data_IF_281404218934
#
_entry.id   IF_281404218934
#
_cell.length_a   1.000
_cell.length_b   1.000
_cell.length_c   1.000
_cell.angle_alpha   90.00
_cell.angle_beta   90.00
_cell.angle_gamma   90.00
#
_symmetry.space_group_name_H-M   'P 1'
#
loop_
_entity.id
_entity.type
_entity.pdbx_description
1 polymer ?
#
# COMPACT_ATOMS: atom_id res chain seq x y z
N UNK A 1 -5.07 -22.89 23.64
CA UNK A 1 -6.16 -22.86 22.47
C UNK A 1 -6.28 -23.42 21.26
N UNK A 2 -7.17 -24.11 21.04
CA UNK A 2 -6.40 -25.08 20.02
C UNK A 2 -6.31 -24.63 18.34
N UNK A 3 -6.41 -23.33 18.08
CA UNK A 3 -6.01 -22.33 16.88
C UNK A 3 -4.68 -22.46 17.22
N UNK A 4 -4.51 -21.63 18.46
CA UNK A 4 -2.91 -21.28 19.22
C UNK A 4 -1.90 -22.79 18.35
N UNK A 5 -2.49 -23.77 18.80
CA UNK A 5 -1.78 -24.80 18.41
C UNK A 5 -1.48 -25.63 17.49
N UNK A 6 -2.76 -24.95 15.90
CA UNK A 6 -2.46 -25.43 15.17
C UNK A 6 -1.75 -24.43 13.95
N UNK A 7 -1.37 -23.57 14.81
CA UNK A 7 -0.39 -22.34 13.72
C UNK A 7 1.31 -22.52 14.30
N UNK A 8 1.26 -22.74 15.21
CA UNK A 8 2.65 -22.10 16.79
C UNK A 8 3.11 -23.59 17.03
N UNK A 9 2.30 -24.91 16.82
CA UNK A 9 2.74 -26.02 17.32
C UNK A 9 2.35 -26.53 18.58
N UNK A 10 2.51 -27.03 19.18
CA UNK A 10 2.01 -27.95 20.55
C UNK A 10 2.93 -27.24 21.39
N UNK A 11 4.56 -27.29 20.98
CA UNK A 11 5.67 -27.42 21.69
C UNK A 11 5.40 -25.58 22.31
N UNK A 12 5.45 -25.00 21.46
CA UNK A 12 5.28 -23.01 21.43
C UNK A 12 3.73 -22.75 22.50
N UNK A 13 3.15 -23.52 22.22
CA UNK A 13 1.89 -22.82 23.27
C UNK A 13 2.23 -23.68 24.42
N UNK A 14 2.88 -24.85 24.76
CA UNK A 14 3.34 -25.08 26.01
C UNK A 14 4.27 -24.02 26.68
N UNK A 15 5.56 -24.02 25.52
CA UNK A 15 6.03 -22.66 26.00
C UNK A 15 5.60 -21.17 26.74
N UNK A 16 4.21 -20.97 26.31
CA UNK A 16 3.79 -19.58 26.79
C UNK A 16 3.54 -19.05 25.61
N UNK A 17 3.84 -19.51 24.01
CA UNK A 17 3.65 -18.34 23.46
C UNK A 17 1.86 -18.64 22.58
N UNK A 18 1.35 -17.11 21.85
CA UNK A 18 0.01 -17.15 21.66
C UNK A 18 0.01 -16.11 20.27
N UNK A 19 -1.09 -16.34 19.56
CA UNK A 19 -1.06 -15.79 18.49
C UNK A 19 -2.04 -14.38 19.13
N UNK A 20 -0.86 -13.39 18.72
CA UNK A 20 -1.24 -11.85 19.61
C UNK A 20 -2.85 -10.90 18.55
N UNK A 21 -3.07 -11.48 17.94
CA UNK A 21 -4.38 -11.41 17.05
C UNK A 21 -5.33 -12.31 17.84
N UNK A 22 -5.21 -13.07 18.59
CA UNK A 22 -6.69 -13.58 19.37
C UNK A 22 -6.47 -13.80 21.01
N UNK A 23 -5.61 -12.72 21.43
CA UNK A 23 -5.80 -12.39 22.59
C UNK A 23 -5.78 -10.81 23.04
N UNK A 24 -6.62 -10.41 24.05
CA UNK A 24 -6.01 -9.47 24.84
C UNK A 24 -4.89 -8.83 25.17
N UNK A 25 -4.28 -7.65 24.93
CA UNK A 25 -3.22 -7.37 25.23
C UNK A 25 -3.17 -7.02 26.97
N UNK A 26 -1.98 -7.58 27.66
CA UNK A 26 -1.90 -7.45 29.26
C UNK A 26 -0.49 -7.08 29.40
N UNK A 27 -0.99 -6.49 30.95
CA UNK A 27 0.61 -5.44 31.20
C UNK A 27 1.95 -6.78 31.69
N UNK A 28 2.92 -6.69 31.17
CA UNK A 28 3.86 -7.32 30.97
C UNK A 28 4.12 -8.28 29.68
N UNK A 29 2.77 -8.41 29.23
CA UNK A 29 2.83 -9.12 27.61
C UNK A 29 4.09 -8.82 26.79
N UNK A 30 5.07 -9.84 26.70
CA UNK A 30 6.03 -9.32 25.43
C UNK A 30 5.36 -10.04 23.60
N UNK A 31 5.87 -8.86 23.07
CA UNK A 31 5.45 -10.08 21.31
C UNK A 31 6.52 -9.46 20.81
N UNK A 32 7.22 -10.67 20.31
CA UNK A 32 7.84 -10.91 19.15
C UNK A 32 7.27 -10.86 17.67
N UNK A 33 7.76 -9.31 17.24
CA UNK A 33 7.46 -9.22 16.08
C UNK A 33 8.15 -9.98 14.89
N UNK A 34 8.09 -10.43 13.80
CA UNK A 34 8.72 -11.31 12.79
C UNK A 34 9.78 -9.98 12.37
N UNK A 35 11.00 -10.47 11.96
CA UNK A 35 11.88 -9.40 11.49
C UNK A 35 10.62 -9.16 9.53
N UNK A 36 10.89 -7.06 9.74
CA UNK A 36 10.46 -6.72 8.96
C UNK A 36 11.00 -7.55 7.67
N UNK A 37 9.83 -8.07 6.65
CA UNK A 37 10.26 -8.20 5.60
C UNK A 37 11.62 -7.49 4.88
N UNK A 38 12.55 -8.70 4.93
CA UNK A 38 14.24 -8.01 4.23
C UNK A 38 13.56 -7.38 2.98
N UNK A 39 12.76 -5.84 2.63
CA UNK A 39 12.99 -5.40 1.67
C UNK A 39 14.35 -5.38 0.51
N UNK A 40 14.16 -6.34 -0.09
CA UNK A 40 15.37 -6.73 -1.52
C UNK A 40 15.20 -4.79 -2.29
N UNK A 41 16.07 -4.34 -1.67
CA UNK A 41 16.12 -2.95 -2.33
C UNK A 41 16.82 -3.72 -3.69
N UNK A 42 17.35 -3.52 -5.01
CA UNK A 42 17.20 -3.99 -5.80
C UNK A 42 18.07 -2.43 -6.10
N UNK A 43 19.13 -2.29 -5.80
CA UNK A 43 19.55 -0.97 -6.26
C UNK A 43 20.37 -1.06 -7.31
N UNK A 44 19.33 -0.52 -8.96
CA UNK A 44 20.28 -0.60 -10.18
C UNK A 44 21.30 0.86 -10.08
N UNK A 45 22.20 0.81 -11.00
CA UNK A 45 22.80 1.83 -11.03
C UNK A 45 21.89 3.29 -11.97
N UNK A 46 21.86 4.08 -10.77
CA UNK A 46 21.02 4.97 -11.13
C UNK A 46 21.98 6.06 -11.39
N UNK A 47 21.92 6.46 -13.00
CA UNK A 47 22.63 7.78 -13.79
C UNK A 47 21.60 8.50 -13.31
N UNK A 48 22.35 10.13 -12.61
CA UNK A 48 22.07 10.98 -12.26
C UNK A 48 21.77 11.71 -13.86
N UNK A 49 22.14 11.54 -14.66
CA UNK A 49 21.96 12.42 -15.81
C UNK A 49 20.77 11.64 -16.64
N UNK A 50 20.34 10.28 -16.57
CA UNK A 50 19.40 9.75 -16.98
C UNK A 50 17.78 10.34 -17.07
N UNK A 51 17.96 11.40 -15.60
CA UNK A 51 16.16 11.98 -15.67
C UNK A 51 15.61 12.73 -16.79
N UNK A 52 14.25 12.90 -16.72
CA UNK A 52 13.61 13.47 -15.25
C UNK A 52 13.50 11.70 -14.81
N UNK A 53 13.39 11.44 -13.54
CA UNK A 53 12.86 10.29 -12.58
C UNK A 53 11.64 10.50 -12.22
N UNK A 54 11.00 9.03 -12.32
CA UNK A 54 9.58 9.41 -12.04
C UNK A 54 9.14 7.81 -11.04
N UNK A 55 8.34 8.22 -9.53
CA UNK A 55 8.76 7.20 -8.82
C UNK A 55 7.03 6.60 -8.99
N UNK A 56 7.03 4.82 -9.21
CA UNK A 56 5.50 4.12 -9.20
C UNK A 56 5.27 3.36 -7.89
N UNK A 57 4.55 3.77 -7.37
CA UNK A 57 3.89 3.34 -5.74
C UNK A 57 2.72 2.22 -6.29
N UNK A 58 2.70 1.22 -6.27
CA UNK A 58 1.69 0.23 -5.52
C UNK A 58 1.45 0.60 -3.76
N UNK A 59 0.46 0.72 -3.93
CA UNK A 59 0.16 1.12 -2.37
C UNK A 59 -0.89 0.29 -1.79
N UNK A 60 -0.44 -1.16 -1.64
CA UNK A 60 -0.91 -2.45 -0.97
C UNK A 60 -1.70 -2.36 0.29
N UNK A 61 -2.56 -2.91 0.84
CA UNK A 61 -3.25 -3.31 1.95
C UNK A 61 -2.11 -3.93 3.06
N UNK A 62 -1.15 -4.25 2.52
CA UNK A 62 -0.14 -5.42 3.52
C UNK A 62 1.09 -5.11 3.15
N UNK A 63 1.66 -4.37 2.03
CA UNK A 63 3.09 -4.19 1.25
C UNK A 63 2.63 -3.44 0.37
N UNK A 64 3.77 -2.16 0.64
CA UNK A 64 3.72 -1.12 -0.60
C UNK A 64 4.90 -1.69 -1.56
N UNK A 65 5.01 -1.36 -2.39
CA UNK A 65 6.06 -1.51 -3.47
C UNK A 65 6.29 -0.31 -4.21
N UNK A 66 7.48 0.32 -5.09
CA UNK A 66 7.46 0.98 -5.49
C UNK A 66 8.74 0.67 -6.34
N UNK A 67 8.64 1.94 -7.38
CA UNK A 67 9.93 1.33 -8.74
C UNK A 67 10.31 3.13 -8.95
N UNK A 68 11.78 3.17 -9.20
CA UNK A 68 11.94 4.16 -9.71
C UNK A 68 11.89 4.09 -11.24
N UNK A 69 11.78 4.69 -12.27
CA UNK A 69 11.83 5.26 -13.27
C UNK A 69 13.09 6.00 -13.82
N UNK A 70 13.40 5.75 -14.80
CA UNK A 70 14.23 7.05 -15.79
C UNK A 70 13.52 7.90 -16.79
N UNK A 71 14.27 8.93 -17.05
CA UNK A 71 13.21 9.55 -18.69
C UNK A 71 13.39 8.88 -19.48
N UNK A 72 13.50 7.55 -19.77
CA UNK A 72 13.51 6.68 -20.40
C UNK A 72 12.59 5.47 -20.39
N UNK A 73 12.24 5.30 -18.91
CA UNK A 73 11.15 4.82 -18.50
C UNK A 73 11.66 3.31 -17.95
N UNK A 74 12.94 2.80 -18.24
CA UNK A 74 13.67 1.89 -17.42
C UNK A 74 13.24 2.40 -15.86
N UNK A 75 13.46 1.01 -15.25
CA UNK A 75 13.53 0.66 -13.76
C UNK A 75 15.18 0.89 -13.68
N UNK A 76 15.37 2.26 -12.67
CA UNK A 76 16.54 2.58 -11.86
C UNK A 76 17.06 2.23 -11.07
N UNK A 77 15.75 1.67 -9.87
CA UNK A 77 15.98 1.30 -8.56
C UNK A 77 14.36 0.31 -8.63
N UNK A 78 14.27 -0.21 -7.53
CA UNK A 78 13.38 -1.19 -7.32
C UNK A 78 13.09 -1.11 -5.60
N UNK A 79 12.23 -1.10 -4.35
CA UNK A 79 12.35 -1.88 -3.26
C UNK A 79 10.48 -2.04 -2.80
N UNK A 80 10.72 -2.60 -1.75
CA UNK A 80 9.09 -3.41 -1.06
C UNK A 80 9.39 -2.98 0.09
N UNK A 81 8.19 -2.51 0.88
CA UNK A 81 8.22 -2.64 2.88
C UNK A 81 6.79 -3.31 3.11
N UNK A 82 6.40 -3.88 4.36
CA UNK A 82 5.41 -3.63 4.76
C UNK A 82 4.49 -2.77 4.67
N UNK A 83 3.65 -2.42 4.74
CA UNK A 83 2.52 -0.97 4.87
C UNK A 83 2.74 -0.67 6.01
N UNK A 84 2.96 0.84 6.58
CA UNK A 84 3.21 1.35 8.03
C UNK A 84 2.01 0.72 8.69
N UNK A 85 0.86 1.09 7.88
CA UNK A 85 -0.33 1.18 8.85
C UNK A 85 -0.80 -0.44 9.18
N UNK A 86 -0.07 -1.17 8.93
CA UNK A 86 -0.63 -2.90 9.54
C UNK A 86 -0.53 -2.60 11.32
N UNK A 87 -0.48 -1.85 12.42
CA UNK A 87 -0.89 -1.60 13.51
C UNK A 87 -2.31 -1.33 13.28
N UNK A 88 -3.07 -0.61 12.43
CA UNK A 88 -4.33 -0.50 12.99
C UNK A 88 -5.42 -1.86 11.89
N UNK A 89 -4.47 -2.78 11.83
CA UNK A 89 -5.11 -4.01 11.15
C UNK A 89 -4.61 -4.13 9.53
N UNK A 90 -5.02 -5.78 9.50
CA UNK A 90 -4.17 -6.29 8.39
C UNK A 90 -4.97 -6.39 7.29
N UNK A 91 -6.28 -5.88 7.54
CA UNK A 91 -7.07 -6.11 6.09
C UNK A 91 -7.91 -4.25 5.96
N UNK A 92 -8.20 -4.65 4.83
CA UNK A 92 -8.96 -3.14 4.46
C UNK A 92 -10.19 -2.88 5.88
N UNK A 93 -11.03 -3.76 5.87
CA UNK A 93 -12.07 -3.06 6.64
C UNK A 93 -11.65 -2.87 8.35
N UNK A 94 -11.22 -3.27 8.30
CA UNK A 94 -10.25 -2.93 9.95
C UNK A 94 -9.68 -1.46 10.05
N UNK A 95 -8.78 -1.55 8.73
CA UNK A 95 -8.25 0.05 7.99
C UNK A 95 -9.15 0.95 8.15
N UNK A 96 -10.61 0.66 7.27
CA UNK A 96 -11.47 1.79 7.37
C UNK A 96 -12.12 1.81 8.57
N UNK A 97 -12.60 1.05 9.17
CA UNK A 97 -12.71 1.30 11.02
C UNK A 97 -11.99 1.76 11.63
N UNK A 98 -10.17 1.79 11.46
CA UNK A 98 -9.66 2.83 12.52
C UNK A 98 -9.74 4.30 11.47
N UNK A 99 -10.37 4.02 10.24
CA UNK A 99 -9.77 5.63 9.55
C UNK A 99 -11.36 6.35 9.43
N UNK A 100 -12.16 6.06 9.85
CA UNK A 100 -13.78 6.39 10.33
C UNK A 100 -13.60 7.92 10.44
N UNK A 101 -12.95 8.13 11.83
CA UNK A 101 -12.99 9.73 12.27
C UNK A 101 -11.65 10.28 11.46
N UNK A 102 -11.61 11.86 11.66
CA UNK A 102 -10.66 12.61 10.81
C UNK A 102 -9.17 12.02 11.65
N UNK A 103 -9.02 12.15 13.29
CA UNK A 103 -7.95 11.60 13.62
C UNK A 103 -7.50 10.41 13.31
N UNK A 104 -7.91 9.30 13.11
CA UNK A 104 -7.66 8.12 12.51
C UNK A 104 -7.11 7.97 11.25
N UNK A 105 -8.31 8.48 10.31
CA UNK A 105 -7.91 8.79 8.92
C UNK A 105 -6.20 9.88 8.72
N UNK A 106 -6.64 11.13 9.16
CA UNK A 106 -4.97 11.57 9.33
C UNK A 106 -3.55 11.19 10.05
N UNK A 107 -3.80 10.03 11.02
CA UNK A 107 -2.66 9.45 11.93
C UNK A 107 -2.42 8.14 10.72
N UNK A 108 -3.03 7.64 9.93
CA UNK A 108 -2.73 6.44 9.01
C UNK A 108 -2.13 7.51 7.59
N UNK A 109 -3.10 8.23 7.04
CA UNK A 109 -2.67 8.68 5.90
C UNK A 109 -0.92 9.80 5.78
N UNK A 110 -0.53 10.06 7.23
CA UNK A 110 0.92 10.38 8.12
C UNK A 110 1.41 9.06 8.04
N UNK A 111 1.76 7.69 8.05
CA UNK A 111 2.24 6.70 8.14
C UNK A 111 2.52 6.40 6.70
N UNK A 112 1.72 6.46 5.47
CA UNK A 112 1.76 5.96 4.65
C UNK A 112 3.23 7.18 3.75
N UNK A 113 2.82 8.80 4.14
CA UNK A 113 3.31 10.23 3.98
C UNK A 113 4.78 9.96 4.29
N UNK A 114 4.94 9.70 5.54
CA UNK A 114 6.51 9.61 6.10
C UNK A 114 7.16 8.25 5.06
N UNK A 115 6.50 7.45 5.20
CA UNK A 115 6.96 6.39 4.24
C UNK A 115 7.79 6.56 2.94
N UNK A 116 6.64 7.28 2.16
CA UNK A 116 6.93 7.82 0.97
C UNK A 116 7.81 9.18 0.91
N UNK A 117 7.81 9.90 1.71
CA UNK A 117 8.94 10.87 1.76
C UNK A 117 10.60 10.06 2.16
N UNK A 118 10.38 9.55 2.86
CA UNK A 118 11.73 8.43 3.24
C UNK A 118 12.57 7.67 1.92
N UNK A 119 10.96 6.87 1.46
CA UNK A 119 11.90 6.53 -0.33
C UNK A 119 11.93 7.70 -0.90
N UNK A 120 11.57 9.01 -1.21
CA UNK A 120 11.99 9.97 -2.44
C UNK A 120 13.37 10.51 -1.84
N UNK A 121 13.58 10.51 -0.66
CA UNK A 121 14.93 10.85 0.11
C UNK A 121 16.19 9.76 -0.53
N UNK A 122 15.76 8.71 -0.17
CA UNK A 122 16.65 7.08 -0.16
C UNK A 122 17.09 7.21 -1.18
N UNK A 123 16.42 7.69 -2.62
CA UNK A 123 16.70 7.05 -4.18
C UNK A 123 18.09 8.38 -4.64
N UNK A 124 18.12 9.30 -3.86
CA UNK A 124 19.43 10.11 -3.96
C UNK A 124 19.20 10.96 -5.14
N UNK A 125 18.26 10.63 -6.17
CA UNK A 125 18.07 11.71 -7.29
C UNK A 125 16.82 12.86 -7.00
N UNK A 126 16.64 13.76 -8.24
CA UNK A 126 15.47 14.89 -7.91
C UNK A 126 14.18 13.40 -8.72
N UNK A 127 13.38 13.25 -7.92
CA UNK A 127 11.74 12.78 -8.66
C UNK A 127 10.68 13.87 -8.98
N UNK A 128 10.49 13.65 -10.08
CA UNK A 128 9.85 14.96 -10.81
C UNK A 128 8.26 14.70 -10.44
N UNK A 129 7.81 13.59 -10.29
CA UNK A 129 6.47 13.14 -10.01
C UNK A 129 6.37 11.55 -9.48
N UNK A 130 5.00 11.59 -9.04
CA UNK A 130 4.92 10.32 -8.56
C UNK A 130 3.83 9.78 -9.27
N UNK A 131 3.33 8.56 -9.46
CA UNK A 131 2.30 7.80 -9.88
C UNK A 131 1.85 7.00 -8.63
N UNK A 132 0.85 6.68 -7.79
CA UNK A 132 0.32 6.26 -6.57
C UNK A 132 -0.84 5.39 -6.96
N UNK A 133 -0.63 4.15 -7.42
CA UNK A 133 -2.06 3.23 -7.01
C UNK A 133 -1.99 2.18 -6.32
N UNK A 134 -3.24 2.09 -5.99
CA UNK A 134 -3.88 1.62 -4.64
C UNK A 134 -5.52 0.81 -4.86
N UNK A 135 -5.68 0.22 -3.67
CA UNK A 135 -6.92 0.27 -3.70
C UNK A 135 -7.99 1.11 -3.21
N UNK A 136 -9.01 1.49 -2.80
CA UNK A 136 -10.02 2.74 -2.82
C UNK A 136 -9.87 3.19 -1.55
N UNK A 137 -9.72 2.00 -0.52
CA UNK A 137 -9.53 2.62 0.99
C UNK A 137 -8.02 3.17 1.03
N UNK A 138 -7.09 2.52 0.87
CA UNK A 138 -5.42 3.06 0.93
C UNK A 138 -5.04 4.41 -0.18
N UNK A 139 -5.55 4.40 -0.57
CA UNK A 139 -6.27 5.62 -1.58
C UNK A 139 -6.67 6.63 -1.03
N UNK A 140 -7.70 6.15 -0.37
CA UNK A 140 -8.83 7.53 0.28
C UNK A 140 -8.39 8.37 1.82
N UNK A 141 -7.37 7.14 2.33
CA UNK A 141 -6.73 7.62 3.78
C UNK A 141 -5.71 8.50 3.20
N UNK A 142 -4.90 7.89 2.36
CA UNK A 142 -3.69 8.23 2.01
C UNK A 142 -4.07 10.08 1.47
N UNK A 143 -5.21 10.27 0.75
CA UNK A 143 -5.55 11.47 0.44
C UNK A 143 -6.14 12.63 1.14
N UNK A 144 -7.04 11.74 2.96
CA UNK A 144 -7.31 12.58 4.44
C UNK A 144 -8.45 12.33 3.38
N UNK A 145 -9.68 11.89 2.48
CA UNK A 145 -10.75 11.99 2.11
C UNK A 145 -11.54 11.02 2.95
N UNK A 146 -12.67 11.44 2.45
CA UNK A 146 -13.86 10.67 3.95
C UNK A 146 -14.33 9.49 3.08
N UNK A 147 -13.76 8.41 4.29
CA UNK A 147 -14.47 7.10 4.18
C UNK A 147 -15.39 6.74 4.20
N UNK A 148 -16.35 7.26 4.78
CA UNK A 148 -17.77 7.02 5.33
C UNK A 148 -18.48 5.89 4.39
N UNK A 149 -18.70 6.61 3.10
CA UNK A 149 -19.04 5.93 2.09
C UNK A 149 -18.74 4.30 1.48
N UNK A 150 -17.33 4.26 2.42
CA UNK A 150 -16.65 2.38 2.00
C UNK A 150 -16.85 1.35 3.07
N UNK A 151 -17.42 1.98 4.45
CA UNK A 151 -17.57 1.48 5.24
C UNK A 151 -19.55 1.02 5.55
N UNK A 152 -20.34 1.18 5.10
CA UNK A 152 -21.81 0.54 4.98
C UNK A 152 -22.22 0.47 3.38
N UNK A 153 -23.29 -0.11 2.74
CA UNK A 153 -23.79 -0.25 1.54
C UNK A 153 -25.33 0.81 2.42
N UNK A 154 -25.50 1.56 1.23
CA UNK A 154 -25.15 1.12 0.11
C UNK A 154 -23.74 2.08 -0.18
N UNK A 155 -22.52 1.03 -0.61
CA UNK A 155 -21.30 1.74 -1.20
C UNK A 155 -21.27 2.64 -1.90
N UNK A 156 -20.08 3.63 -0.92
CA UNK A 156 -20.12 5.02 -2.49
C UNK A 156 -18.34 5.44 -2.44
N UNK A 157 -17.90 6.12 -4.27
CA UNK A 157 -16.72 6.64 -3.56
C UNK A 157 -17.16 7.55 -3.62
N UNK A 158 -16.10 8.45 -2.71
CA UNK A 158 -15.84 10.04 -2.81
C UNK A 158 -14.63 9.80 -3.61
N UNK A 159 -13.61 9.83 -3.41
CA UNK A 159 -12.24 10.06 -4.23
C UNK A 159 -12.05 9.13 -5.86
N UNK A 160 -12.81 9.52 -6.86
CA UNK A 160 -12.82 9.36 -8.28
C UNK A 160 -11.17 9.19 -8.78
N UNK A 161 -10.35 9.19 -7.94
CA UNK A 161 -9.08 9.45 -8.73
C UNK A 161 -8.83 9.92 -10.14
N UNK A 162 -8.01 10.10 -11.14
CA UNK A 162 -8.11 10.34 -12.36
C UNK A 162 -7.13 11.80 -12.41
N UNK A 163 -6.59 12.08 -11.46
CA UNK A 163 -6.18 13.54 -10.86
C UNK A 163 -4.51 13.61 -10.68
N UNK A 164 -3.91 14.70 -10.22
CA UNK A 164 -2.96 14.96 -9.65
C UNK A 164 -3.04 15.46 -8.04
N UNK A 165 -2.12 14.53 -7.23
CA UNK A 165 -2.58 15.03 -6.00
C UNK A 165 -1.71 15.75 -5.06
N UNK A 166 -1.61 17.14 -4.46
CA UNK A 166 -0.34 17.50 -3.99
C UNK A 166 -0.19 17.07 -2.16
N UNK A 167 0.48 16.23 -2.60
CA UNK A 167 0.60 15.55 -1.18
C UNK A 167 1.85 16.58 -0.17
N UNK A 168 1.93 17.03 1.30
CA UNK A 168 2.68 17.53 1.89
C UNK A 168 4.42 16.65 1.64
N UNK A 169 5.15 17.53 1.32
CA UNK A 169 6.61 17.12 0.65
C UNK A 169 7.48 16.18 0.12
N UNK A 170 5.91 15.98 -0.60
CA UNK A 170 6.00 14.97 -2.00
C UNK A 170 6.18 15.66 -3.40
N UNK A 171 6.66 15.17 -4.61
CA UNK A 171 6.31 15.85 -5.56
C UNK A 171 4.71 15.45 -6.20
N UNK A 172 4.49 16.52 -7.00
CA UNK A 172 3.29 16.11 -7.75
C UNK A 172 3.00 14.74 -7.92
N UNK A 173 1.62 13.59 -7.55
CA UNK A 173 1.62 12.60 -7.35
C UNK A 173 0.27 12.43 -8.34
N UNK A 174 0.12 11.68 -9.35
CA UNK A 174 -0.59 11.42 -10.35
C UNK A 174 -1.21 9.64 -9.79
N UNK A 175 -2.81 10.24 -9.18
CA UNK A 175 -3.33 9.07 -8.52
C UNK A 175 -5.00 8.40 -9.82
N UNK A 176 -4.66 7.46 -10.31
CA UNK A 176 -4.85 6.37 -11.07
C UNK A 176 -6.37 6.35 -11.14
N UNK A 177 -7.34 6.38 -11.94
CA UNK A 177 -9.02 6.28 -11.75
C UNK A 177 -9.10 4.93 -10.87
N UNK A 178 -10.19 5.58 -10.08
CA UNK A 178 -11.15 4.01 -9.23
C UNK A 178 -12.01 4.20 -9.65
N UNK A 179 -12.63 3.22 -10.31
CA UNK A 179 -13.78 2.88 -11.25
C UNK A 179 -15.46 2.63 -10.19
N UNK A 180 -14.56 1.94 -8.88
CA UNK A 180 -16.03 1.80 -8.22
C UNK A 180 -15.27 1.71 -6.25
N UNK A 181 -16.19 1.34 -5.38
CA UNK A 181 -15.86 1.37 -3.86
C UNK A 181 -15.01 0.19 -3.71
N UNK A 182 -15.25 -0.61 -4.47
CA UNK A 182 -13.84 -1.83 -4.13
C UNK A 182 -12.72 -1.97 -5.19
N UNK A 183 -12.74 -1.19 -6.15
CA UNK A 183 -11.88 -1.43 -7.52
C UNK A 183 -11.73 0.10 -7.65
N UNK A 184 -9.94 -0.25 -7.08
CA UNK A 184 -9.42 0.97 -7.25
C UNK A 184 -8.35 1.04 -8.02
N UNK A 185 -7.25 2.31 -8.00
CA UNK A 185 -6.46 2.42 -8.93
C UNK A 185 -5.80 1.59 -9.06
N UNK A 186 -5.51 1.08 -8.44
CA UNK A 186 -4.29 -0.63 -8.45
C UNK A 186 -5.16 -1.53 -10.09
N UNK A 187 -6.27 -1.28 -10.23
CA UNK A 187 -6.85 -2.34 -11.27
C UNK A 187 -7.10 -1.94 -12.25
N UNK A 188 -7.27 -0.18 -12.40
CA UNK A 188 -6.92 1.39 -13.53
C UNK A 188 -5.05 0.74 -13.94
N UNK A 189 -4.07 0.62 -13.20
CA UNK A 189 -3.41 0.93 -13.53
C UNK A 189 -2.49 -0.53 -14.17
N UNK A 190 -2.97 -1.25 -13.28
CA UNK A 190 -2.72 -2.97 -14.18
C UNK A 190 -3.51 -2.99 -15.54
N UNK A 191 -4.97 -2.52 -15.32
CA UNK A 191 -5.60 -2.39 -16.88
C UNK A 191 -4.48 -2.23 -17.82
N UNK A 192 -3.94 -0.62 -17.55
CA UNK A 192 -3.08 0.00 -18.32
C UNK A 192 -1.91 -0.44 -18.94
N UNK A 193 -1.34 -1.04 -17.84
CA UNK A 193 -0.39 -2.08 -17.90
C UNK A 193 -0.11 -3.12 -19.20
N UNK A 194 -1.58 -3.77 -19.00
CA UNK A 194 -1.77 -4.78 -19.91
C UNK A 194 -2.29 -4.15 -21.30
N UNK A 195 -2.86 -2.76 -21.64
CA UNK A 195 -3.05 -2.42 -22.89
C UNK A 195 -2.21 -1.99 -23.36
N UNK A 196 -1.72 -1.21 -22.61
CA UNK A 196 0.26 -0.27 -23.32
C UNK A 196 1.14 -1.40 -23.43
N UNK A 197 1.45 -2.30 -22.83
CA UNK A 197 2.47 -2.98 -22.54
C UNK A 197 2.26 -4.46 -23.53
N UNK A 198 1.26 -5.13 -22.52
CA UNK A 198 1.25 -6.75 -23.28
C UNK A 198 0.25 -6.39 -24.42
N UNK A 199 -0.02 -5.92 -24.67
CA UNK A 199 -1.19 -5.94 -26.10
C UNK A 199 -1.88 -7.12 -26.24
N UNK A 200 -2.97 -7.58 -24.96
CA UNK A 200 -3.69 -8.98 -25.02
C UNK A 200 -4.35 -9.37 -26.16
N UNK A 201 -4.85 -10.03 -26.50
CA UNK A 201 -5.64 -10.75 -27.42
C UNK A 201 -7.54 -10.43 -26.81
N UNK A 202 -8.07 -9.63 -27.10
CA UNK A 202 -9.53 -10.03 -27.10
C UNK A 202 -10.42 -10.88 -27.20
N UNK A 203 -11.37 -11.48 -26.33
CA UNK A 203 -11.70 -11.08 -25.64
C UNK A 203 -10.97 -11.43 -23.86
N UNK A 204 -9.96 -11.04 -22.89
CA UNK A 204 -9.61 -11.56 -21.91
C UNK A 204 -9.69 -11.62 -20.44
N UNK A 205 -9.23 -11.80 -19.39
CA UNK A 205 -10.31 -11.94 -17.98
C UNK A 205 -8.89 -11.02 -17.65
N UNK A 206 -8.65 -10.43 -16.57
CA UNK A 206 -7.71 -9.87 -15.66
C UNK A 206 -8.52 -10.31 -14.14
N UNK A 207 -7.81 -11.18 -13.56
CA UNK A 207 -8.05 -11.16 -12.24
C UNK A 207 -6.93 -11.02 -11.41
N UNK A 208 -7.43 -9.86 -10.18
CA UNK A 208 -6.83 -9.35 -9.48
C UNK A 208 -7.12 -10.08 -7.98
N UNK A 209 -6.10 -10.93 -7.50
CA UNK A 209 -5.97 -11.78 -6.31
C UNK A 209 -5.18 -10.94 -5.13
N UNK A 210 -5.62 -10.42 -4.28
CA UNK A 210 -5.48 -10.11 -3.28
C UNK A 210 -5.79 -10.27 -1.94
N UNK A 211 -5.04 -9.67 -1.09
CA UNK A 211 -5.36 -9.89 0.60
C UNK A 211 -7.27 -9.81 0.80
N UNK A 212 -7.67 -9.49 -0.02
CA UNK A 212 -8.82 -9.00 0.08
C UNK A 212 -9.76 -8.83 -1.00
N UNK A 213 -9.46 -10.11 -1.75
CA UNK A 213 -9.94 -10.55 -2.68
C UNK A 213 -10.91 -11.50 -3.00
#
# INVERSE_FOLDING_TARGET
CDADSAILGADAVRGGWRLACRHTAVVGMAVELPPPPSGKRKRMDIRPDAGPFRLAVDLGTTSIHWRLLDGTGHEAASGQALNPQMGAGSDVVSRLTAARNQEGRERLGHLVLRFLQRVVSDVGVPVAELCIAGNTAMTSILLNEDVAGLCAAPYRLTEPGGRTAELPGLPPAWIPPQPAPFVGGDISAGMAALLYGESPEFPFLLADMGTNG
#
